data_IF_400162674547
#
_entry.id   IF_400162674547
#
_cell.length_a   1.000
_cell.length_b   1.000
_cell.length_c   1.000
_cell.angle_alpha   90.00
_cell.angle_beta   90.00
_cell.angle_gamma   90.00
#
_symmetry.space_group_name_H-M   'P 1'
#
loop_
_entity.id
_entity.type
_entity.pdbx_description
1 polymer ?
#
# COMPACT_ATOMS: atom_id res chain seq x y z
N UNK A 1 21.83 2.32 -16.90
CA UNK A 1 20.38 2.01 -17.11
C UNK A 1 20.00 3.31 -16.07
N UNK A 2 19.29 4.20 -16.02
CA UNK A 2 18.79 5.09 -15.10
C UNK A 2 17.51 4.53 -14.23
N UNK A 3 18.02 4.22 -13.05
CA UNK A 3 17.01 3.65 -12.04
C UNK A 3 16.00 4.27 -11.98
N UNK A 4 15.07 4.86 -12.67
CA UNK A 4 13.67 5.90 -12.25
C UNK A 4 13.60 6.07 -10.71
N UNK A 5 14.27 7.20 -9.61
CA UNK A 5 13.50 7.44 -8.41
C UNK A 5 12.24 7.46 -8.47
N UNK A 6 11.51 7.17 -8.16
CA UNK A 6 9.70 6.79 -7.60
C UNK A 6 9.65 7.96 -7.01
N UNK A 7 10.10 8.31 -5.75
CA UNK A 7 9.92 8.89 -4.83
C UNK A 7 11.25 8.89 -4.15
N UNK A 8 12.06 9.78 -3.17
CA UNK A 8 13.20 10.40 -2.91
C UNK A 8 13.95 9.46 -2.07
N UNK A 9 12.92 8.70 -1.60
CA UNK A 9 13.87 7.43 -1.16
C UNK A 9 13.16 6.19 -0.97
N UNK A 10 12.61 5.65 -2.34
CA UNK A 10 12.43 4.19 -2.71
C UNK A 10 12.73 4.21 -4.00
N UNK A 11 13.16 3.21 -4.87
CA UNK A 11 13.22 2.29 -5.52
C UNK A 11 12.07 2.07 -6.52
N UNK A 12 11.96 1.74 -7.90
CA UNK A 12 11.30 0.73 -8.59
C UNK A 12 10.69 -0.58 -7.75
N UNK A 13 11.65 -1.02 -7.56
CA UNK A 13 11.76 -2.44 -6.83
C UNK A 13 11.35 -2.45 -5.77
N UNK A 14 11.34 -1.45 -4.97
CA UNK A 14 11.18 -1.48 -3.79
C UNK A 14 9.34 -1.26 -4.22
N UNK A 15 8.39 -0.35 -4.88
CA UNK A 15 7.41 0.01 -5.14
C UNK A 15 6.85 -1.37 -5.60
N UNK A 16 7.24 -2.01 -6.34
CA UNK A 16 7.17 -3.26 -6.73
C UNK A 16 6.77 -4.15 -5.93
N UNK A 17 7.45 -4.43 -4.64
CA UNK A 17 7.72 -5.16 -3.65
C UNK A 17 6.49 -4.65 -2.69
N UNK A 18 5.82 -3.71 -2.63
CA UNK A 18 5.27 -3.08 -1.56
C UNK A 18 3.69 -3.46 -2.03
N UNK A 19 3.82 -3.01 -3.77
CA UNK A 19 2.35 -3.52 -4.28
C UNK A 19 2.19 -4.49 -3.96
N UNK A 20 3.08 -5.86 -4.52
CA UNK A 20 2.51 -7.26 -4.57
C UNK A 20 2.23 -7.43 -2.63
N UNK A 21 2.46 -6.99 -1.42
CA UNK A 21 2.54 -7.13 -0.20
C UNK A 21 0.92 -6.55 -0.14
N UNK A 22 0.62 -5.36 -0.74
CA UNK A 22 -0.26 -4.60 -0.63
C UNK A 22 -1.41 -5.38 -1.31
N UNK A 23 -1.53 -5.61 -2.60
CA UNK A 23 -2.60 -6.34 -2.83
C UNK A 23 -2.69 -8.18 -2.66
N UNK A 24 -1.69 -8.50 -1.60
CA UNK A 24 -2.01 -9.65 -1.48
C UNK A 24 -3.17 -9.76 -0.05
N UNK A 25 -2.93 -8.52 1.09
CA UNK A 25 -3.50 -8.12 2.38
C UNK A 25 -4.93 -7.55 1.75
N UNK A 26 -4.46 -7.15 0.76
CA UNK A 26 -6.61 -7.03 -0.10
C UNK A 26 -7.13 -7.88 -0.47
N UNK A 27 -6.58 -8.76 -0.90
CA UNK A 27 -7.31 -9.99 -1.66
C UNK A 27 -7.71 -11.09 -0.73
N UNK A 28 -6.82 -11.11 0.53
CA UNK A 28 -6.75 -11.71 2.47
C UNK A 28 -8.14 -10.87 2.94
N UNK A 29 -8.15 -9.66 1.98
CA UNK A 29 -9.19 -8.90 3.07
C UNK A 29 -10.52 -8.89 2.75
N UNK A 30 -10.55 -9.43 1.16
CA UNK A 30 -11.95 -9.50 0.07
C UNK A 30 -12.50 -7.88 0.08
N UNK A 31 -11.27 -7.53 -0.24
CA UNK A 31 -11.41 -5.89 -0.31
C UNK A 31 -10.82 -5.75 -1.95
N UNK A 32 -10.60 -4.55 -2.69
CA UNK A 32 -10.62 -4.49 -4.09
C UNK A 32 -10.49 -3.04 -4.02
N UNK A 33 -9.26 -3.07 -4.74
CA UNK A 33 -8.49 -1.03 -5.23
C UNK A 33 -8.30 -1.02 -6.58
N UNK A 34 -9.09 0.44 -7.07
CA UNK A 34 -9.16 0.89 -8.49
C UNK A 34 -8.08 0.93 -8.76
N UNK A 35 -7.02 1.65 -7.96
CA UNK A 35 -5.83 2.75 -7.94
C UNK A 35 -4.79 1.83 -7.18
N UNK A 36 -4.28 0.45 -7.51
CA UNK A 36 -3.24 -0.62 -6.49
C UNK A 36 -1.78 0.36 -6.19
N UNK A 37 -1.38 1.23 -7.60
CA UNK A 37 -0.39 1.37 -7.32
C UNK A 37 -0.21 2.44 -6.48
N UNK A 38 -1.37 3.89 -6.75
CA UNK A 38 -1.16 5.18 -6.09
C UNK A 38 -1.39 4.89 -4.23
N UNK A 39 -2.29 3.20 -3.84
CA UNK A 39 -2.67 3.07 -2.27
C UNK A 39 -1.14 2.91 -2.27
N UNK A 40 -0.49 2.24 -3.03
CA UNK A 40 1.04 1.64 -2.79
C UNK A 40 1.97 2.77 -2.41
N UNK A 41 1.59 3.64 -3.28
CA UNK A 41 2.48 5.30 -2.89
C UNK A 41 2.16 5.84 -1.54
N UNK A 42 0.90 6.18 -1.26
CA UNK A 42 0.20 6.58 -0.19
C UNK A 42 0.66 5.71 1.29
N UNK A 43 0.58 4.30 1.00
CA UNK A 43 1.09 3.60 2.03
C UNK A 43 2.45 3.42 2.40
N UNK A 44 3.66 3.63 1.39
CA UNK A 44 4.91 4.00 1.65
C UNK A 44 5.58 5.01 1.91
N UNK A 45 4.70 6.45 2.06
CA UNK A 45 4.42 7.17 1.91
C UNK A 45 4.10 7.56 3.65
N UNK A 46 2.98 6.89 4.12
CA UNK A 46 2.86 6.74 5.30
C UNK A 46 4.38 6.04 6.59
N UNK A 47 4.23 5.00 5.56
CA UNK A 47 5.41 3.58 6.02
C UNK A 47 6.54 4.52 6.76
N UNK A 48 7.01 5.51 5.83
CA UNK A 48 8.45 5.96 6.24
C UNK A 48 8.08 6.84 6.98
N UNK A 49 7.16 7.95 6.76
CA UNK A 49 6.34 9.66 7.74
C UNK A 49 6.45 8.60 9.42
N UNK A 50 6.03 7.43 9.26
CA UNK A 50 5.80 7.23 11.05
C UNK A 50 7.33 6.08 11.25
N UNK A 51 7.81 5.11 10.36
CA UNK A 51 8.81 4.33 10.77
C UNK A 51 10.47 4.33 9.89
N UNK A 52 10.20 5.16 9.10
CA UNK A 52 11.32 5.57 8.45
C UNK A 52 11.90 4.63 7.72
N UNK A 53 10.72 3.14 7.39
CA UNK A 53 11.54 2.29 6.54
C UNK A 53 10.23 1.46 5.71
N UNK A 54 10.62 0.90 4.83
CA UNK A 54 9.63 0.30 3.88
C UNK A 54 9.32 -1.01 4.75
N UNK A 55 9.48 -1.88 5.75
CA UNK A 55 9.27 -2.89 6.33
C UNK A 55 8.45 -3.78 5.86
N UNK A 56 8.21 -4.94 5.93
CA UNK A 56 7.00 -5.70 5.16
C UNK A 56 5.69 -5.71 6.29
N UNK A 57 6.56 -5.56 7.65
CA UNK A 57 5.51 -5.72 8.71
C UNK A 57 4.44 -4.20 8.60
N UNK A 58 5.80 -3.20 8.36
CA UNK A 58 5.24 -1.84 8.58
C UNK A 58 4.10 -1.83 7.35
N UNK A 59 4.38 -2.01 6.17
CA UNK A 59 3.31 -1.94 4.93
C UNK A 59 2.33 -2.82 4.97
N UNK A 60 2.04 -3.78 5.54
CA UNK A 60 1.30 -4.84 5.92
C UNK A 60 0.33 -3.83 6.77
N UNK A 61 1.09 -3.38 8.22
CA UNK A 61 0.20 -2.49 9.30
C UNK A 61 -0.63 -1.29 9.07
N UNK A 62 0.49 -0.31 8.06
CA UNK A 62 -0.52 0.68 7.35
C UNK A 62 -1.24 0.17 6.53
N UNK A 63 -1.43 -0.99 5.39
CA UNK A 63 -2.15 -1.52 4.79
C UNK A 63 -3.44 -1.78 5.73
N UNK A 64 -3.50 -1.93 6.59
CA UNK A 64 -4.32 -3.13 7.58
C UNK A 64 -5.35 -1.81 7.97
N UNK A 65 -4.55 -0.52 8.58
CA UNK A 65 -4.89 0.71 8.78
C UNK A 65 -6.14 1.02 7.57
N UNK A 66 -5.73 1.48 6.64
CA UNK A 66 -6.21 1.42 5.58
C UNK A 66 -8.01 0.87 5.47
N UNK A 67 -7.69 -0.45 5.93
CA UNK A 67 -8.78 -1.18 5.32
C UNK A 67 -9.63 -1.08 6.95
N UNK A 68 -9.00 -0.83 7.41
CA UNK A 68 -9.86 -0.83 8.77
C UNK A 68 -10.41 0.60 8.77
N UNK A 69 -10.28 1.79 8.39
CA UNK A 69 -10.42 2.72 8.32
C UNK A 69 -10.65 3.36 6.80
N UNK A 70 -12.08 3.24 6.96
CA UNK A 70 -12.99 3.43 5.35
C UNK A 70 -12.83 4.82 5.03
N UNK A 71 -12.55 5.46 6.33
CA UNK A 71 -12.48 7.07 5.97
C UNK A 71 -11.16 8.15 4.99
N UNK A 72 -10.01 6.77 5.43
CA UNK A 72 -8.88 7.31 5.49
C UNK A 72 -8.52 6.84 3.43
N UNK A 73 -9.66 5.92 2.96
CA UNK A 73 -9.56 5.43 1.88
C UNK A 73 -11.04 5.48 0.75
N UNK A 74 -11.09 6.18 0.23
CA UNK A 74 -12.57 6.25 -0.77
C UNK A 74 -12.27 5.14 -1.75
N UNK A 75 -11.25 4.91 -1.84
CA UNK A 75 -10.88 3.98 -3.19
C UNK A 75 -10.94 2.31 -3.13
N UNK A 76 -10.34 2.21 -1.62
CA UNK A 76 -10.89 0.23 -1.26
C UNK A 76 -12.00 0.26 -1.46
N UNK A 77 -12.85 -0.34 -2.20
CA UNK A 77 -13.75 -1.21 -1.62
C UNK A 77 -14.02 -2.73 -1.02
N UNK A 78 -14.91 -2.87 -0.09
CA UNK A 78 -15.01 -3.77 0.68
C UNK A 78 -16.12 -4.75 -0.11
N UNK A 79 -15.97 -5.66 -0.68
CA UNK A 79 -17.14 -6.81 -1.24
C UNK A 79 -17.70 -6.76 0.01
N UNK A 80 -19.18 -5.89 0.11
CA UNK A 80 -20.42 -6.46 0.63
C UNK A 80 -20.60 -7.98 0.43
N UNK A 81 -20.33 -8.57 1.34
CA UNK A 81 -21.33 -9.59 1.20
C UNK A 81 -22.81 -9.67 0.90
N UNK A 82 -23.52 -10.00 -0.20
CA UNK A 82 -25.15 -9.67 -0.45
C UNK A 82 -25.45 -11.43 0.30
#
# INVERSE_FOLDING_TARGET
>A
MKESILFDFATVQDLESCKQIVARKLQANQADCDDLEDLTKDIMKLSYSIGGSYDVNMIVSVTQCYLDHPQLNRKIKKKTEA
#
